data_IF_164382049937
#
_entry.id   IF_164382049937
#
_cell.length_a   1.000
_cell.length_b   1.000
_cell.length_c   1.000
_cell.angle_alpha   90.00
_cell.angle_beta   90.00
_cell.angle_gamma   90.00
#
_symmetry.space_group_name_H-M   'P 1'
#
loop_
_entity.id
_entity.type
_entity.pdbx_description
1 polymer ?
#
# COMPACT_ATOMS: atom_id res chain seq x y z
N UNK A 1 -25.34 16.78 -21.20
CA UNK A 1 -24.44 17.99 -20.43
C UNK A 1 -23.65 19.01 -21.35
N UNK A 2 -23.42 17.97 -22.44
CA UNK A 2 -22.55 19.38 -23.65
C UNK A 2 -23.65 19.85 -24.16
N UNK A 3 -24.65 19.54 -24.66
CA UNK A 3 -25.90 19.92 -25.39
C UNK A 3 -26.21 21.33 -24.54
N UNK A 4 -26.42 20.88 -23.04
CA UNK A 4 -26.54 21.91 -22.34
C UNK A 4 -26.03 23.20 -21.84
N UNK A 5 -24.34 23.02 -22.26
CA UNK A 5 -23.80 23.66 -22.05
C UNK A 5 -23.44 24.73 -23.36
N UNK A 6 -23.62 24.37 -24.59
CA UNK A 6 -23.57 24.37 -25.68
C UNK A 6 -24.95 25.36 -26.12
N UNK A 7 -25.87 25.27 -25.61
CA UNK A 7 -27.16 26.10 -25.33
C UNK A 7 -27.12 27.03 -24.49
N UNK A 8 -26.12 27.33 -23.36
CA UNK A 8 -26.03 27.87 -22.19
C UNK A 8 -24.80 29.22 -22.71
N UNK A 9 -23.47 28.42 -23.56
CA UNK A 9 -22.86 29.51 -24.48
C UNK A 9 -23.15 30.17 -25.33
N UNK A 10 -24.36 29.68 -26.16
CA UNK A 10 -24.83 29.67 -27.64
C UNK A 10 -23.66 29.57 -28.58
N UNK A 11 -22.98 28.36 -28.53
CA UNK A 11 -21.71 28.22 -29.36
C UNK A 11 -21.60 26.57 -29.10
N UNK A 12 -21.17 26.25 -30.49
CA UNK A 12 -20.22 24.16 -30.08
C UNK A 12 -19.61 24.26 -29.13
N UNK A 13 -19.22 23.48 -28.41
CA UNK A 13 -18.43 22.75 -27.50
C UNK A 13 -17.69 21.97 -28.11
N UNK A 14 -16.41 22.22 -28.18
CA UNK A 14 -15.36 21.09 -28.98
C UNK A 14 -13.93 20.48 -28.14
N UNK A 15 -14.12 21.44 -26.78
CA UNK A 15 -12.93 20.69 -26.33
C UNK A 15 -13.23 21.75 -24.76
N UNK A 16 -12.94 19.84 -24.05
CA UNK A 16 -13.40 20.40 -22.80
C UNK A 16 -12.09 19.78 -21.31
N UNK A 17 -12.52 20.79 -20.32
CA UNK A 17 -11.54 20.32 -18.81
C UNK A 17 -12.57 19.18 -18.17
N UNK A 18 -12.49 18.14 -17.59
CA UNK A 18 -13.63 16.91 -16.97
C UNK A 18 -13.18 16.75 -16.30
N UNK A 19 -14.07 17.21 -14.73
CA UNK A 19 -13.66 17.00 -13.59
C UNK A 19 -13.45 15.38 -13.24
N UNK A 20 -13.24 14.95 -11.97
CA UNK A 20 -13.45 13.50 -11.60
C UNK A 20 -13.43 13.25 -9.94
N UNK A 21 -13.72 12.76 -9.48
CA UNK A 21 -13.47 12.32 -7.68
C UNK A 21 -12.36 11.93 -7.60
N UNK A 22 -11.87 12.38 -5.99
CA UNK A 22 -10.45 12.41 -6.00
C UNK A 22 -9.74 10.67 -5.87
N UNK A 23 -10.64 10.01 -5.49
CA UNK A 23 -10.54 8.59 -5.29
C UNK A 23 -10.18 7.99 -6.87
N UNK A 24 -10.53 8.51 -8.29
CA UNK A 24 -10.63 7.98 -9.17
C UNK A 24 -9.01 7.48 -9.25
N UNK A 25 -8.16 6.13 -9.69
CA UNK A 25 -7.34 5.70 -10.16
C UNK A 25 -7.21 5.96 -12.07
N UNK A 26 -5.83 5.70 -12.20
CA UNK A 26 -5.42 5.90 -13.79
C UNK A 26 -6.48 5.48 -14.51
N UNK A 27 -7.06 3.89 -14.34
CA UNK A 27 -8.36 3.78 -15.55
C UNK A 27 -9.39 4.31 -15.38
N UNK A 28 -10.23 4.87 -14.47
CA UNK A 28 -11.34 5.55 -14.33
C UNK A 28 -10.53 6.29 -14.61
N UNK A 29 -9.69 7.37 -14.80
CA UNK A 29 -9.56 8.89 -15.55
C UNK A 29 -9.19 8.51 -17.21
N UNK A 30 -8.36 7.47 -17.28
CA UNK A 30 -8.42 6.75 -18.92
C UNK A 30 -10.24 6.83 -19.49
N UNK A 31 -10.84 6.02 -18.59
CA UNK A 31 -12.53 5.63 -19.28
C UNK A 31 -13.10 6.68 -19.19
N UNK A 32 -12.75 8.15 -18.33
CA UNK A 32 -13.58 9.29 -18.46
C UNK A 32 -13.37 10.26 -19.51
N UNK A 33 -11.90 10.17 -19.81
CA UNK A 33 -11.41 10.83 -21.36
C UNK A 33 -11.66 9.99 -22.75
N UNK A 34 -11.93 9.13 -22.41
CA UNK A 34 -12.46 7.98 -23.41
C UNK A 34 -14.00 8.04 -23.69
N UNK A 35 -14.96 8.26 -22.49
CA UNK A 35 -15.72 8.90 -22.88
C UNK A 35 -16.35 10.35 -23.37
N UNK A 36 -15.66 10.94 -22.75
CA UNK A 36 -15.44 12.09 -23.42
C UNK A 36 -15.33 12.44 -25.05
N UNK A 37 -14.12 11.84 -25.91
CA UNK A 37 -13.75 11.22 -26.83
C UNK A 37 -14.84 11.00 -27.69
N UNK A 38 -15.88 9.46 -27.53
CA UNK A 38 -16.66 9.38 -28.02
C UNK A 38 -18.00 9.95 -27.85
N UNK A 39 -17.82 11.24 -27.20
CA UNK A 39 -18.90 12.19 -27.44
C UNK A 39 -18.62 13.14 -27.83
N UNK A 40 -17.34 13.40 -28.77
CA UNK A 40 -17.47 14.27 -29.55
C UNK A 40 -16.46 15.64 -29.16
N UNK A 41 -15.72 15.32 -28.00
CA UNK A 41 -14.75 15.89 -27.42
C UNK A 41 -13.65 16.12 -27.27
N UNK A 42 -12.35 17.00 -27.51
CA UNK A 42 -11.31 16.73 -26.83
C UNK A 42 -11.15 16.96 -25.72
N UNK A 43 -10.98 15.98 -25.26
CA UNK A 43 -10.60 16.16 -23.29
C UNK A 43 -9.09 16.59 -23.32
N UNK A 44 -9.06 17.97 -23.20
CA UNK A 44 -8.13 18.68 -22.52
C UNK A 44 -6.98 18.20 -21.49
N UNK A 45 -7.72 17.76 -20.38
CA UNK A 45 -7.31 17.55 -18.85
C UNK A 45 -8.58 17.22 -18.16
N UNK A 46 -8.28 15.68 -17.79
CA UNK A 46 -8.55 15.10 -16.42
C UNK A 46 -8.16 15.88 -15.26
N UNK A 47 -8.58 16.41 -13.99
CA UNK A 47 -8.42 16.89 -12.58
C UNK A 47 -9.65 16.69 -11.92
N UNK A 48 -8.78 16.67 -10.43
CA UNK A 48 -9.71 15.99 -9.53
C UNK A 48 -10.65 17.69 -9.06
N UNK A 49 -12.04 16.67 -8.49
CA UNK A 49 -13.45 17.99 -7.97
C UNK A 49 -12.40 18.67 -7.53
N UNK A 50 -11.98 18.38 -6.51
CA UNK A 50 -11.69 19.56 -5.46
C UNK A 50 -10.24 20.02 -5.66
N UNK A 51 -9.82 19.83 -6.68
CA UNK A 51 -8.43 20.41 -6.66
C UNK A 51 -8.91 21.40 -8.04
N UNK A 52 -10.08 21.14 -9.11
CA UNK A 52 -10.60 22.54 -9.80
C UNK A 52 -11.12 23.26 -9.04
N UNK A 53 -12.16 22.70 -8.01
CA UNK A 53 -12.88 24.04 -7.12
C UNK A 53 -11.83 25.03 -7.11
N UNK A 54 -10.74 24.28 -6.51
CA UNK A 54 -9.40 25.66 -6.06
C UNK A 54 -9.12 26.51 -7.19
N UNK A 55 -8.78 25.60 -8.35
CA UNK A 55 -8.38 26.42 -9.49
C UNK A 55 -9.24 27.45 -9.73
N UNK A 56 -10.42 26.68 -9.83
CA UNK A 56 -12.07 28.18 -9.93
C UNK A 56 -11.65 29.34 -8.72
N UNK A 57 -11.54 29.03 -7.94
CA UNK A 57 -11.67 29.46 -6.76
C UNK A 57 -10.12 30.86 -7.03
N UNK A 58 -8.85 30.23 -7.03
CA UNK A 58 -7.76 31.09 -7.38
C UNK A 58 -7.10 31.67 -8.61
N UNK A 59 -8.21 31.32 -9.80
CA UNK A 59 -7.90 31.98 -10.99
C UNK A 59 -7.80 33.74 -11.10
N UNK A 60 -8.35 33.91 -10.68
CA UNK A 60 -8.02 35.63 -10.95
C UNK A 60 -6.99 36.06 -8.90
N UNK A 61 -6.96 35.25 -8.04
CA UNK A 61 -6.16 35.75 -7.26
C UNK A 61 -4.60 35.63 -7.02
N UNK A 62 -4.22 36.73 -6.58
CA UNK A 62 -2.42 36.69 -6.99
C UNK A 62 -1.92 36.81 -5.69
N UNK A 63 -2.33 36.48 -4.36
CA UNK A 63 -1.62 36.69 -2.96
C UNK A 63 -1.62 35.60 -2.27
N UNK A 64 -0.13 34.57 -1.61
CA UNK A 64 0.08 33.36 -1.14
C UNK A 64 -0.80 33.07 0.05
N UNK A 65 -2.00 32.33 -0.24
CA UNK A 65 -3.00 31.61 0.68
C UNK A 65 -2.81 30.02 0.77
N UNK A 66 -2.63 29.84 1.46
CA UNK A 66 -3.36 28.54 2.73
C UNK A 66 -5.26 28.76 2.51
N UNK A 67 -5.71 27.49 1.60
CA UNK A 67 -6.58 27.55 1.27
C UNK A 67 -7.44 25.87 1.50
N UNK A 68 -8.26 25.62 2.23
CA UNK A 68 -8.77 24.29 2.35
C UNK A 68 -10.11 24.61 1.85
N UNK A 69 -10.37 23.52 0.62
CA UNK A 69 -11.22 23.09 -0.32
C UNK A 69 -12.18 22.24 0.00
N UNK A 70 -13.92 22.39 0.64
CA UNK A 70 -14.71 21.34 0.74
C UNK A 70 -15.66 20.50 -0.28
N UNK A 71 -15.50 19.83 -0.76
CA UNK A 71 -16.26 19.74 -1.71
C UNK A 71 -17.43 18.22 -1.72
N UNK A 72 -18.34 19.15 -2.03
CA UNK A 72 -19.66 18.06 -1.05
C UNK A 72 -20.91 17.94 -2.26
N UNK A 73 -19.99 17.02 -2.73
CA UNK A 73 -21.13 16.42 -3.69
C UNK A 73 -21.64 15.30 -3.23
N UNK A 74 -22.72 14.80 -4.09
CA UNK A 74 -24.02 13.66 -3.88
C UNK A 74 -23.70 12.34 -3.21
N UNK A 75 -21.71 12.28 -3.11
CA UNK A 75 -21.69 10.39 -2.69
C UNK A 75 -20.64 10.53 -2.36
N UNK A 76 -19.64 11.60 -2.33
CA UNK A 76 -18.26 11.70 -1.22
C UNK A 76 -18.29 13.05 -0.99
N UNK A 77 -17.41 13.45 0.37
CA UNK A 77 -16.96 14.37 1.19
C UNK A 77 -15.40 14.44 0.96
N UNK A 78 -15.04 15.47 0.07
CA UNK A 78 -13.87 15.70 -0.22
C UNK A 78 -13.14 16.69 0.31
N UNK A 79 -12.12 16.80 0.89
CA UNK A 79 -11.35 18.15 1.28
C UNK A 79 -9.62 17.77 1.03
N UNK A 80 -9.41 19.02 0.71
CA UNK A 80 -8.27 19.44 -0.03
C UNK A 80 -7.40 20.61 0.16
N UNK A 81 -6.43 20.62 0.74
CA UNK A 81 -6.15 21.68 1.42
C UNK A 81 -4.59 22.34 0.57
N UNK A 82 -4.63 23.27 -0.10
CA UNK A 82 -3.51 24.11 -0.99
C UNK A 82 -3.07 25.47 -0.66
N UNK A 83 -2.08 25.17 -1.45
CA UNK A 83 -1.30 26.72 -1.83
C UNK A 83 -1.36 27.34 -2.90
N UNK A 84 -2.27 29.04 -3.22
CA UNK A 84 -1.86 29.72 -4.13
C UNK A 84 -0.83 30.12 -4.02
N UNK A 85 -0.14 30.22 -5.39
CA UNK A 85 1.09 31.55 -5.15
C UNK A 85 1.29 31.91 -6.73
N UNK A 86 1.51 32.79 -6.84
CA UNK A 86 1.84 33.23 -8.31
C UNK A 86 1.04 32.93 -9.24
N UNK A 87 -0.29 32.24 -9.14
CA UNK A 87 -0.98 31.41 -9.91
C UNK A 87 -0.36 29.92 -10.35
N UNK A 88 0.30 29.40 -9.57
CA UNK A 88 0.82 28.02 -9.56
C UNK A 88 -0.46 27.09 -8.26
N UNK A 89 -0.53 25.86 -8.67
CA UNK A 89 -1.66 25.66 -7.81
C UNK A 89 -0.47 24.23 -7.65
N UNK A 90 -0.08 24.04 -5.82
CA UNK A 90 0.35 22.86 -5.33
C UNK A 90 -1.15 22.07 -4.56
N UNK A 91 -0.93 21.06 -5.20
CA UNK A 91 -1.80 19.92 -4.22
C UNK A 91 -1.03 19.79 -3.06
N UNK A 92 -1.35 20.01 -1.77
CA UNK A 92 -0.09 19.76 -0.80
C UNK A 92 -0.12 18.40 -0.34
N UNK A 93 -1.61 17.61 -0.41
CA UNK A 93 -1.77 16.37 0.09
C UNK A 93 -2.85 15.71 -0.65
N UNK A 94 -2.57 14.15 -1.68
CA UNK A 94 -4.11 13.84 -1.80
C UNK A 94 -4.84 13.40 -0.60
N UNK A 95 -6.18 12.86 -0.50
CA UNK A 95 -7.02 12.67 0.40
C UNK A 95 -5.96 11.63 1.10
N UNK A 96 -6.20 11.66 2.61
CA UNK A 96 -5.63 10.75 3.62
C UNK A 96 -5.34 9.37 2.96
N UNK A 97 -3.96 9.15 3.07
CA UNK A 97 -3.59 8.02 3.05
C UNK A 97 -3.97 6.68 3.73
N UNK A 98 -4.74 6.38 4.13
CA UNK A 98 -5.76 5.48 4.85
C UNK A 98 -6.79 4.87 4.25
N UNK A 99 -6.96 3.35 4.41
CA UNK A 99 -8.33 2.96 3.88
C UNK A 99 -8.64 1.88 5.16
N UNK A 100 -9.93 1.69 5.12
CA UNK A 100 -10.28 1.00 6.63
C UNK A 100 -11.53 0.41 6.02
N UNK A 101 -11.52 -1.60 6.46
CA UNK A 101 -12.19 -1.90 6.55
C UNK A 101 -12.31 -3.49 7.99
N UNK A 102 -13.25 -4.15 7.95
CA UNK A 102 -13.45 -5.14 8.60
C UNK A 102 -12.90 -6.54 8.17
N UNK A 103 -12.23 -7.42 9.39
CA UNK A 103 -11.71 -8.37 9.04
C UNK A 103 -12.36 -9.24 10.11
N UNK A 104 -13.60 -9.78 9.71
CA UNK A 104 -14.26 -10.54 11.34
C UNK A 104 -14.62 -9.12 12.46
N UNK A 105 -13.79 -9.87 13.10
CA UNK A 105 -14.33 -8.35 14.62
C UNK A 105 -12.78 -7.86 14.80
N UNK A 106 -11.60 -7.65 14.17
CA UNK A 106 -10.85 -6.98 13.61
C UNK A 106 -11.14 -5.77 12.68
N UNK A 107 -10.60 -4.56 13.11
CA UNK A 107 -10.45 -3.46 12.50
C UNK A 107 -9.05 -3.65 11.24
N UNK A 108 -8.83 -3.35 10.01
CA UNK A 108 -7.88 -3.25 9.36
C UNK A 108 -8.07 -2.01 9.09
N UNK A 109 -6.82 -1.32 9.05
CA UNK A 109 -6.56 0.10 8.60
C UNK A 109 -5.28 -0.53 7.74
N UNK A 110 -5.24 -0.03 6.03
CA UNK A 110 -3.92 0.13 5.42
C UNK A 110 -3.55 1.25 4.99
N UNK A 111 -2.44 1.89 5.32
CA UNK A 111 -1.55 3.14 5.62
C UNK A 111 -0.70 3.09 4.65
N UNK A 112 -0.56 4.17 3.74
CA UNK A 112 0.34 4.46 3.12
C UNK A 112 1.32 5.36 3.49
N UNK A 113 2.84 4.21 3.50
CA UNK A 113 3.91 5.57 3.76
C UNK A 113 4.19 6.52 2.23
N UNK A 114 4.05 6.17 1.02
CA UNK A 114 4.17 7.05 0.13
C UNK A 114 3.76 6.04 -1.39
N UNK A 115 4.41 6.71 -2.23
CA UNK A 115 4.29 6.26 -3.40
C UNK A 115 5.84 6.50 -4.38
N UNK A 116 7.02 5.68 -4.88
CA UNK A 116 8.35 5.74 -5.61
C UNK A 116 7.81 5.93 -6.99
N UNK A 117 8.84 5.80 -7.85
CA UNK A 117 8.82 5.65 -9.04
C UNK A 117 10.10 5.10 -9.52
N UNK A 118 9.93 3.62 -10.16
CA UNK A 118 11.06 3.12 -10.68
C UNK A 118 10.65 1.80 -11.93
N UNK A 119 12.13 2.38 -12.23
CA UNK A 119 12.72 1.27 -13.83
C UNK A 119 12.11 -0.03 -13.57
N UNK A 120 10.94 -0.75 -14.01
CA UNK A 120 11.27 -1.97 -13.67
C UNK A 120 11.85 -2.69 -14.43
N UNK A 121 12.65 -2.20 -15.72
CA UNK A 121 13.50 -2.66 -16.89
C UNK A 121 14.49 -2.95 -15.90
N UNK A 122 15.32 -2.08 -14.88
CA UNK A 122 16.46 -1.90 -14.37
C UNK A 122 16.17 -3.02 -13.13
N UNK A 123 15.42 -3.19 -12.48
CA UNK A 123 14.87 -3.48 -11.61
C UNK A 123 14.18 -5.08 -11.63
N UNK A 124 13.90 -6.05 -12.84
CA UNK A 124 13.85 -7.48 -13.08
C UNK A 124 14.62 -7.69 -14.11
N UNK A 125 15.65 -8.53 -13.99
CA UNK A 125 16.70 -8.87 -14.50
C UNK A 125 16.34 -10.33 -15.22
N UNK A 126 15.67 -11.30 -14.94
CA UNK A 126 14.97 -12.01 -16.07
C UNK A 126 13.54 -11.82 -16.88
N UNK A 127 12.91 -10.77 -16.46
CA UNK A 127 12.20 -10.19 -17.72
C UNK A 127 12.23 -9.56 -18.86
N UNK A 128 11.75 -10.52 -19.99
CA UNK A 128 11.96 -10.02 -21.06
C UNK A 128 10.99 -8.75 -21.57
N UNK A 129 12.35 -7.88 -22.33
CA UNK A 129 11.70 -5.97 -22.71
C UNK A 129 10.54 -6.06 -23.10
N UNK A 130 9.97 -7.15 -24.14
CA UNK A 130 8.91 -7.48 -24.79
C UNK A 130 7.82 -7.44 -23.94
N UNK A 131 7.57 -8.50 -22.75
CA UNK A 131 7.35 -8.45 -21.87
C UNK A 131 6.53 -7.67 -20.93
N UNK A 132 7.91 -6.83 -20.82
CA UNK A 132 7.48 -5.87 -19.67
C UNK A 132 6.64 -4.74 -20.64
N UNK A 133 6.78 -4.21 -21.57
CA UNK A 133 6.17 -3.32 -22.71
C UNK A 133 4.61 -4.19 -22.58
N UNK A 134 4.38 -4.90 -23.24
CA UNK A 134 3.25 -5.53 -23.30
C UNK A 134 2.76 -5.48 -22.02
N UNK A 135 2.98 -6.06 -20.60
CA UNK A 135 2.48 -5.89 -19.44
C UNK A 135 2.03 -4.52 -19.33
N UNK A 136 2.87 -3.74 -19.46
CA UNK A 136 2.95 -1.93 -19.00
C UNK A 136 1.68 -1.41 -19.69
N UNK A 137 1.44 -1.73 -21.47
CA UNK A 137 0.79 -1.49 -22.18
C UNK A 137 -0.63 -2.21 -21.24
N UNK A 138 -1.23 -3.42 -21.08
CA UNK A 138 -2.07 -3.82 -20.58
C UNK A 138 -2.72 -3.28 -19.56
N UNK A 139 -1.84 -2.59 -18.58
CA UNK A 139 -2.32 -2.02 -17.22
C UNK A 139 -2.15 -0.90 -17.14
N UNK A 140 -1.98 0.08 -18.25
CA UNK A 140 -1.94 1.40 -18.55
C UNK A 140 -0.75 2.26 -17.60
N UNK A 141 0.41 0.87 -16.98
CA UNK A 141 1.00 1.92 -16.42
C UNK A 141 2.14 2.62 -17.18
N UNK A 142 2.36 4.00 -16.63
CA UNK A 142 3.82 4.60 -16.97
C UNK A 142 5.11 3.92 -16.57
N UNK A 143 6.38 4.89 -17.03
CA UNK A 143 7.95 4.33 -16.82
C UNK A 143 8.53 5.76 -16.04
N UNK A 144 9.08 5.69 -14.95
CA UNK A 144 9.67 4.87 -14.30
C UNK A 144 7.82 5.11 -13.18
N UNK A 145 7.57 3.33 -13.16
CA UNK A 145 6.39 3.12 -12.63
C UNK A 145 6.37 3.48 -11.06
N UNK A 146 5.07 3.83 -10.71
CA UNK A 146 4.80 4.20 -9.30
C UNK A 146 4.69 2.79 -8.75
N UNK A 147 5.07 2.76 -7.69
CA UNK A 147 5.03 1.77 -6.66
C UNK A 147 4.84 2.17 -5.51
N UNK A 148 3.66 2.09 -4.34
CA UNK A 148 3.39 2.46 -3.25
C UNK A 148 3.95 1.30 -2.36
N UNK A 149 4.26 1.89 -0.80
CA UNK A 149 4.69 1.78 0.18
C UNK A 149 3.73 1.46 0.95
N UNK A 150 2.63 0.39 1.76
CA UNK A 150 1.75 -0.05 2.30
C UNK A 150 2.51 -0.56 3.27
N UNK A 151 2.00 -0.14 4.69
CA UNK A 151 1.98 -0.94 5.92
C UNK A 151 0.39 -1.19 6.15
N UNK A 152 0.09 -1.64 7.59
CA UNK A 152 -1.25 -2.59 7.70
C UNK A 152 -1.41 -2.64 9.56
N UNK A 153 -2.40 -1.78 9.57
CA UNK A 153 -2.55 -1.23 11.07
C UNK A 153 -3.49 -2.14 11.21
N UNK A 154 -3.72 -3.46 12.72
CA UNK A 154 -4.92 -4.35 12.65
C UNK A 154 -4.73 -4.02 13.95
N UNK A 155 -6.61 -3.69 13.76
CA UNK A 155 -6.73 -3.11 15.87
C UNK A 155 -7.59 -4.21 16.32
N UNK A 156 -7.60 -5.23 17.15
CA UNK A 156 -7.85 -6.36 17.61
C UNK A 156 -8.93 -6.02 19.25
N UNK A 157 -8.78 -4.67 19.59
CA UNK A 157 -9.94 -4.65 20.55
C UNK A 157 -8.61 -4.95 21.98
N UNK A 158 -8.04 -5.67 21.59
CA UNK A 158 -6.83 -5.71 22.69
C UNK A 158 -5.61 -5.38 22.54
N UNK A 159 -5.16 -5.50 21.59
CA UNK A 159 -3.91 -4.41 21.24
C UNK A 159 -4.01 -4.05 19.61
N UNK A 160 -3.00 -3.16 19.30
CA UNK A 160 -2.91 -2.28 17.93
C UNK A 160 -1.62 -2.37 17.28
N UNK A 161 -2.11 -3.68 16.22
CA UNK A 161 -0.78 -4.17 16.19
C UNK A 161 -0.54 -3.17 14.70
N UNK A 162 1.10 -2.85 14.49
CA UNK A 162 1.26 -2.64 13.14
C UNK A 162 2.03 -3.47 12.22
N UNK A 163 2.04 -3.55 10.60
CA UNK A 163 2.60 -4.79 10.32
C UNK A 163 3.17 -3.91 8.94
N UNK A 164 4.57 -3.84 8.87
CA UNK A 164 5.39 -3.10 8.54
C UNK A 164 5.33 -1.57 8.98
N UNK A 165 6.55 -0.85 8.59
CA UNK A 165 6.58 0.99 9.05
C UNK A 165 6.94 1.79 8.12
N UNK A 166 6.99 1.27 7.15
CA UNK A 166 7.41 2.21 5.58
C UNK A 166 8.64 2.78 6.01
N UNK A 167 9.28 3.57 4.82
CA UNK A 167 10.57 3.79 4.96
C UNK A 167 11.29 5.08 5.92
N UNK A 168 10.67 5.56 6.38
CA UNK A 168 10.97 7.05 7.07
C UNK A 168 11.27 7.86 6.23
N UNK A 169 12.52 7.96 6.89
CA UNK A 169 13.38 9.14 5.84
C UNK A 169 14.59 8.33 5.68
N UNK A 170 14.52 7.01 4.95
CA UNK A 170 15.38 5.85 4.27
C UNK A 170 15.69 5.55 2.75
N UNK A 171 14.29 6.52 1.97
CA UNK A 171 13.98 6.32 0.73
C UNK A 171 13.78 7.60 -0.38
N UNK A 172 14.08 8.78 0.82
CA UNK A 172 13.88 9.87 0.27
C UNK A 172 12.25 10.43 0.25
N UNK A 173 12.36 11.74 0.22
CA UNK A 173 11.07 12.72 0.63
C UNK A 173 9.21 12.54 -0.16
N UNK A 174 9.51 10.97 -1.60
CA UNK A 174 8.59 10.29 -1.66
C UNK A 174 7.52 9.21 -0.69
N UNK A 175 8.04 9.13 0.14
CA UNK A 175 8.17 8.08 1.52
C UNK A 175 7.69 8.61 2.93
N UNK A 176 7.85 7.96 4.16
CA UNK A 176 7.84 8.43 5.01
C UNK A 176 6.68 8.77 5.28
N UNK A 177 5.55 9.21 4.79
CA UNK A 177 4.43 9.17 5.36
C UNK A 177 3.35 8.53 6.34
N UNK A 178 3.90 7.88 6.68
CA UNK A 178 3.02 6.37 7.57
C UNK A 178 2.46 7.03 8.63
N UNK A 179 3.23 7.68 9.44
CA UNK A 179 3.16 8.45 10.93
C UNK A 179 1.96 9.82 10.84
N UNK A 180 1.67 10.54 9.21
CA UNK A 180 0.82 11.17 9.54
C UNK A 180 -0.54 10.43 8.98
N UNK A 181 -0.38 9.66 7.82
CA UNK A 181 -1.69 8.98 7.89
C UNK A 181 -2.00 8.21 9.06
N UNK A 182 -1.21 7.66 9.87
CA UNK A 182 -2.12 7.01 11.06
C UNK A 182 -2.57 7.81 12.10
N UNK A 183 -2.16 9.17 12.13
CA UNK A 183 -3.01 10.32 13.02
C UNK A 183 -4.18 10.60 11.97
N UNK A 184 -3.76 10.75 10.55
CA UNK A 184 -4.96 10.86 10.05
C UNK A 184 -6.23 10.16 9.92
N UNK A 185 -6.01 8.74 10.21
CA UNK A 185 -6.36 7.88 10.39
C UNK A 185 -7.14 7.63 11.81
N UNK A 186 -7.04 8.50 12.76
CA UNK A 186 -7.43 8.67 14.11
C UNK A 186 -6.59 7.97 15.08
N UNK A 187 -5.24 7.03 15.04
CA UNK A 187 -4.78 6.65 15.93
C UNK A 187 -3.07 7.56 16.47
N UNK A 188 -2.59 7.32 17.55
CA UNK A 188 -1.42 7.41 17.71
C UNK A 188 -0.59 6.70 17.56
N UNK A 189 0.95 7.24 17.35
CA UNK A 189 2.10 6.17 17.44
C UNK A 189 2.36 5.31 18.90
N UNK A 190 1.79 6.09 19.98
CA UNK A 190 1.67 5.48 21.57
C UNK A 190 0.75 4.70 21.80
N UNK A 191 0.07 4.21 20.86
CA UNK A 191 -1.31 3.55 21.17
C UNK A 191 -0.93 1.59 20.48
N UNK A 192 0.26 2.15 19.62
CA UNK A 192 0.86 0.50 19.13
C UNK A 192 1.59 -0.27 19.71
N UNK A 193 1.05 -1.42 20.35
CA UNK A 193 1.57 -1.81 21.17
C UNK A 193 2.77 -3.21 20.47
N UNK A 194 2.40 -3.41 19.23
CA UNK A 194 3.05 -4.33 18.57
C UNK A 194 3.48 -3.76 17.36
N UNK A 195 4.58 -3.96 16.79
CA UNK A 195 5.05 -3.87 15.30
C UNK A 195 5.58 -5.34 14.70
N UNK A 196 4.86 -5.68 13.95
CA UNK A 196 5.63 -7.20 13.03
C UNK A 196 6.22 -6.74 11.69
N UNK A 197 7.21 -7.00 11.57
CA UNK A 197 8.22 -6.17 10.13
C UNK A 197 8.15 -7.83 9.54
N UNK A 198 8.12 -7.65 8.35
CA UNK A 198 7.54 -9.08 7.61
C UNK A 198 9.24 -9.34 7.06
N UNK A 199 9.92 -8.54 6.71
CA UNK A 199 11.62 -8.27 6.88
C UNK A 199 12.34 -6.72 6.93
N UNK A 200 13.71 -6.80 7.14
CA UNK A 200 14.21 -5.28 7.17
C UNK A 200 14.74 -4.83 6.24
N UNK A 201 14.16 -4.57 4.93
CA UNK A 201 14.34 -3.79 3.94
C UNK A 201 14.05 -2.11 4.30
N UNK A 202 14.49 -1.29 3.96
CA UNK A 202 14.40 -0.15 4.24
C UNK A 202 13.30 0.64 4.16
N UNK A 203 12.49 0.56 3.39
CA UNK A 203 10.97 0.54 3.18
C UNK A 203 10.07 -0.18 4.67
N UNK A 204 10.44 -1.35 5.28
CA UNK A 204 9.48 -2.00 6.15
C UNK A 204 9.89 -1.84 7.40
N UNK A 205 11.15 -1.69 7.81
CA UNK A 205 12.01 -1.25 8.83
C UNK A 205 11.88 0.11 9.49
N UNK A 206 12.23 1.14 8.25
CA UNK A 206 12.81 2.38 8.05
C UNK A 206 12.04 3.46 9.42
N UNK A 207 10.39 3.09 9.53
CA UNK A 207 9.66 3.81 10.11
C UNK A 207 9.51 3.90 11.65
N UNK A 208 10.21 2.53 12.20
CA UNK A 208 10.56 1.99 13.47
C UNK A 208 11.06 3.29 14.09
N UNK A 209 11.85 3.90 13.60
CA UNK A 209 12.75 5.72 13.73
C UNK A 209 13.09 6.48 13.14
N UNK A 210 12.82 7.53 13.74
CA UNK A 210 13.42 8.69 13.21
C UNK A 210 14.80 9.04 12.71
N UNK A 211 15.49 8.94 11.74
CA UNK A 211 16.60 8.95 11.57
C UNK A 211 17.05 10.45 11.51
N UNK A 212 16.09 11.78 11.49
CA UNK A 212 16.28 13.08 11.07
C UNK A 212 16.29 13.36 12.97
N UNK A 213 15.77 12.96 14.06
CA UNK A 213 15.84 12.89 15.22
C UNK A 213 16.74 12.08 16.23
N UNK A 214 17.99 11.85 16.04
CA UNK A 214 18.80 10.82 16.69
C UNK A 214 18.24 9.50 16.85
N UNK A 215 17.59 8.90 16.06
CA UNK A 215 17.22 7.52 16.21
C UNK A 215 15.87 7.36 17.01
N UNK A 216 15.49 8.40 17.34
CA UNK A 216 14.26 7.96 18.27
C UNK A 216 13.28 7.26 17.92
N UNK A 217 12.79 6.85 19.11
CA UNK A 217 11.87 5.84 18.63
C UNK A 217 10.39 6.16 18.03
N UNK A 218 9.53 5.95 16.94
CA UNK A 218 8.33 6.15 16.58
C UNK A 218 7.24 5.84 17.13
N UNK A 219 7.25 4.26 17.58
CA UNK A 219 6.27 3.39 18.61
C UNK A 219 6.80 2.85 19.69
N UNK A 220 6.89 4.38 20.82
CA UNK A 220 7.65 4.35 21.94
C UNK A 220 6.87 3.43 23.24
N UNK A 221 5.68 2.67 23.08
CA UNK A 221 5.62 1.39 23.60
C UNK A 221 5.69 0.30 23.03
N UNK A 222 5.64 -0.18 21.79
CA UNK A 222 5.59 -0.73 21.18
C UNK A 222 7.01 -2.55 21.28
N UNK A 223 6.42 -3.49 20.56
CA UNK A 223 7.59 -4.29 20.71
C UNK A 223 7.70 -4.67 19.35
N UNK A 224 8.59 -4.62 19.05
CA UNK A 224 9.03 -4.89 17.40
C UNK A 224 9.43 -6.15 17.74
N UNK A 225 8.54 -7.09 16.41
CA UNK A 225 8.97 -8.55 16.33
C UNK A 225 9.31 -9.00 14.84
N UNK A 226 9.93 -9.77 14.29
CA UNK A 226 10.60 -9.95 12.85
C UNK A 226 11.34 -11.47 13.37
N UNK A 227 11.49 -12.21 12.51
CA UNK A 227 11.57 -13.55 12.20
C UNK A 227 13.44 -13.50 12.74
N UNK A 228 13.68 -14.37 13.78
CA UNK A 228 15.46 -14.67 13.89
C UNK A 228 16.29 -14.94 12.90
N UNK A 229 15.81 -15.34 11.84
CA UNK A 229 16.90 -15.42 10.55
C UNK A 229 17.12 -14.09 10.03
N UNK A 230 15.97 -13.00 10.16
CA UNK A 230 16.46 -11.77 9.74
C UNK A 230 17.54 -10.80 10.38
N UNK A 231 17.20 -11.09 11.82
CA UNK A 231 18.49 -10.69 12.54
C UNK A 231 19.63 -11.38 12.26
N UNK A 232 19.83 -12.68 12.81
CA UNK A 232 20.74 -13.61 12.04
C UNK A 232 21.55 -12.83 10.51
N UNK A 233 20.44 -12.30 9.86
CA UNK A 233 21.36 -12.04 8.70
C UNK A 233 22.00 -10.53 8.85
N UNK A 234 20.48 -9.56 8.87
CA UNK A 234 20.90 -7.68 8.74
C UNK A 234 21.64 -7.47 10.58
N UNK A 235 22.05 -7.36 11.75
CA UNK A 235 22.25 -7.47 12.58
C UNK A 235 23.73 -7.99 12.64
N UNK A 236 24.29 -8.96 11.80
CA UNK A 236 24.82 -9.73 11.98
C UNK A 236 26.69 -8.64 11.05
N UNK A 237 27.24 -8.17 11.89
CA UNK A 237 28.50 -7.14 11.86
C UNK A 237 29.12 -7.47 10.45
N UNK A 238 29.73 -9.30 10.35
CA UNK A 238 30.50 -9.98 9.80
C UNK A 238 29.63 -10.23 8.44
N UNK A 239 28.46 -10.53 7.94
CA UNK A 239 28.04 -10.26 7.20
C UNK A 239 28.16 -8.77 6.37
N UNK A 240 27.82 -7.87 7.39
CA UNK A 240 28.10 -6.22 6.46
C UNK A 240 29.01 -5.88 6.06
N UNK A 241 30.40 -6.60 6.95
CA UNK A 241 32.25 -6.13 6.35
C UNK A 241 32.12 -6.76 5.31
N UNK A 242 31.42 -7.74 4.61
CA UNK A 242 31.24 -8.46 3.16
C UNK A 242 30.08 -7.96 2.26
N UNK A 243 29.51 -7.15 2.81
CA UNK A 243 28.76 -6.68 1.33
C UNK A 243 28.81 -5.75 0.84
N UNK A 244 28.62 -5.23 0.01
CA UNK A 244 28.94 -4.06 -0.54
C UNK A 244 27.81 -3.57 -1.74
N UNK A 245 28.02 -2.33 -2.20
CA UNK A 245 26.71 -1.68 -3.04
C UNK A 245 25.63 -0.98 -1.74
N UNK A 246 24.63 -1.17 -2.06
CA UNK A 246 23.03 -1.24 -1.45
C UNK A 246 23.03 -2.10 -0.83
N UNK A 247 23.00 -3.52 -0.53
CA UNK A 247 23.32 -4.89 0.34
C UNK A 247 23.64 -3.72 1.52
N UNK A 248 25.51 -3.15 1.64
CA UNK A 248 26.11 -3.00 2.57
C UNK A 248 25.22 -1.43 3.40
N UNK A 249 24.48 -1.06 2.73
CA UNK A 249 23.71 0.11 3.03
C UNK A 249 22.14 -0.20 4.01
N UNK A 250 21.58 -1.05 3.37
CA UNK A 250 20.36 -1.48 4.04
C UNK A 250 21.21 -2.36 5.36
N UNK A 251 22.00 -3.09 5.45
CA UNK A 251 22.67 -3.35 6.90
C UNK A 251 23.02 -2.42 7.67
N UNK A 252 23.90 -1.63 7.33
CA UNK A 252 23.62 -0.15 8.62
C UNK A 252 22.16 0.23 8.77
N UNK A 253 21.21 0.71 7.97
CA UNK A 253 20.06 1.33 8.03
C UNK A 253 19.37 0.33 8.96
N UNK A 254 18.94 -0.99 9.04
CA UNK A 254 18.15 -2.03 9.69
C UNK A 254 18.65 -2.06 11.20
N UNK A 255 20.51 -2.27 11.24
CA UNK A 255 20.91 -1.63 12.58
C UNK A 255 20.68 -0.51 13.02
N UNK A 256 20.88 0.40 12.36
CA UNK A 256 20.27 1.31 12.92
C UNK A 256 18.94 1.96 13.99
N UNK A 257 17.98 1.48 12.93
CA UNK A 257 16.57 1.53 13.43
C UNK A 257 16.13 0.98 14.32
N UNK A 258 16.69 -0.47 14.45
CA UNK A 258 15.96 -1.30 15.24
C UNK A 258 16.94 -1.11 17.10
N UNK A 259 18.25 -0.79 16.98
CA UNK A 259 19.07 -0.47 18.04
C UNK A 259 18.41 0.07 19.04
N UNK A 260 17.26 1.28 19.08
CA UNK A 260 16.35 1.96 20.32
C UNK A 260 15.87 0.66 20.78
N UNK A 261 15.30 -0.16 20.32
CA UNK A 261 14.32 -0.75 20.56
C UNK A 261 15.08 -2.43 20.88
N UNK A 262 16.16 -2.38 20.56
CA UNK A 262 17.11 -3.57 21.06
C UNK A 262 17.98 -3.30 22.63
N UNK A 263 18.44 -2.08 22.61
CA UNK A 263 19.12 -1.77 24.10
C UNK A 263 17.56 -1.69 25.39
N UNK A 264 16.60 -1.33 24.87
CA UNK A 264 15.49 -1.71 25.78
C UNK A 264 14.56 -3.31 25.70
N UNK A 265 15.32 -3.98 24.97
CA UNK A 265 14.33 -5.27 24.75
C UNK A 265 13.46 -5.37 24.56
N UNK A 266 13.17 -4.85 23.56
CA UNK A 266 11.72 -4.86 23.00
C UNK A 266 11.97 -5.26 21.17
N UNK A 267 13.25 -5.46 21.03
CA UNK A 267 13.43 -6.60 19.98
C UNK A 267 13.05 -7.91 20.24
N UNK A 268 11.89 -8.60 19.88
CA UNK A 268 11.68 -10.10 20.10
C UNK A 268 11.27 -10.82 18.40
N UNK A 269 12.18 -11.99 18.89
CA UNK A 269 12.23 -12.76 17.46
C UNK A 269 11.61 -14.08 17.67
N UNK A 270 10.84 -14.61 16.73
CA UNK A 270 10.06 -15.73 16.52
C UNK A 270 11.33 -16.66 15.14
N UNK A 271 10.90 -18.19 15.59
CA UNK A 271 11.62 -18.57 14.60
C UNK A 271 10.03 -19.85 14.06
N UNK A 272 10.91 -20.46 12.66
CA UNK A 272 9.58 -21.48 12.08
C UNK A 272 9.08 -22.30 12.57
N UNK A 273 9.45 -22.56 14.17
CA UNK A 273 8.39 -23.57 14.79
C UNK A 273 7.34 -23.04 15.56
N UNK A 274 7.31 -21.97 16.03
CA UNK A 274 6.20 -21.12 15.97
C UNK A 274 5.53 -20.60 14.90
N UNK A 275 4.21 -21.38 15.57
CA UNK A 275 2.71 -21.03 14.57
C UNK A 275 2.36 -19.40 14.87
N UNK A 276 1.93 -19.05 15.96
CA UNK A 276 1.22 -17.89 16.07
C UNK A 276 1.88 -17.31 17.28
N UNK A 277 2.37 -15.59 17.01
CA UNK A 277 2.84 -15.08 17.75
C UNK A 277 2.15 -13.64 18.30
N UNK A 278 1.03 -14.22 17.90
CA UNK A 278 -0.14 -12.98 18.96
C UNK A 278 -1.21 -13.36 18.71
N UNK A 279 -2.37 -13.98 19.95
CA UNK A 279 -3.86 -13.72 19.49
C UNK A 279 -4.08 -13.93 17.63
N UNK A 280 -4.65 -14.37 16.91
CA UNK A 280 -5.10 -14.45 15.47
C UNK A 280 -3.96 -13.72 14.76
N UNK A 281 -2.37 -14.17 14.78
CA UNK A 281 -1.35 -13.61 13.97
C UNK A 281 -0.61 -14.60 13.88
N UNK A 282 -0.98 -15.85 12.76
CA UNK A 282 0.06 -16.68 12.42
C UNK A 282 1.18 -16.65 11.82
N UNK A 283 1.92 -16.81 11.49
CA UNK A 283 3.08 -17.09 11.13
C UNK A 283 3.71 -17.71 9.98
N UNK A 284 4.36 -17.13 8.60
CA UNK A 284 4.60 -18.47 7.77
C UNK A 284 6.46 -17.57 7.50
N UNK A 285 7.41 -18.02 7.61
CA UNK A 285 8.62 -17.89 7.39
C UNK A 285 9.02 -18.43 5.99
N UNK A 286 9.41 -17.98 5.40
CA UNK A 286 10.00 -18.07 3.54
C UNK A 286 10.84 -17.74 3.27
N UNK A 287 12.24 -18.32 3.12
CA UNK A 287 13.41 -17.29 2.81
C UNK A 287 13.73 -16.86 0.97
N UNK A 288 13.95 -16.08 0.41
CA UNK A 288 13.90 -15.52 -0.97
C UNK A 288 13.74 -14.67 -0.77
N UNK A 289 12.97 -13.48 -1.00
CA UNK A 289 13.13 -12.34 -0.95
C UNK A 289 14.22 -11.58 0.00
N UNK A 290 13.79 -12.23 0.88
CA UNK A 290 15.17 -12.01 2.52
C UNK A 290 15.47 -13.03 2.89
N UNK A 291 16.41 -13.79 3.89
CA UNK A 291 16.75 -14.87 4.82
C UNK A 291 15.32 -15.29 5.62
N UNK A 292 14.91 -14.32 5.95
CA UNK A 292 13.62 -14.73 6.74
C UNK A 292 12.14 -13.77 6.85
N UNK A 293 12.23 -13.40 4.98
CA UNK A 293 10.73 -13.06 5.10
C UNK A 293 9.75 -13.71 5.22
N UNK A 294 8.83 -13.27 6.02
CA UNK A 294 7.60 -13.40 6.67
C UNK A 294 6.26 -12.80 6.10
N UNK A 295 5.47 -14.16 6.34
CA UNK A 295 3.93 -13.78 6.10
C UNK A 295 3.26 -13.96 7.09
N UNK A 296 2.11 -12.90 7.36
CA UNK A 296 1.85 -13.06 8.45
C UNK A 296 0.12 -13.49 8.59
N UNK A 297 -0.73 -13.99 9.15
CA UNK A 297 -2.07 -14.72 8.31
C UNK A 297 -2.78 -13.82 9.67
N UNK A 298 -3.58 -13.01 9.42
CA UNK A 298 -4.65 -11.88 10.22
C UNK A 298 -6.08 -13.27 10.31
N UNK A 299 -6.03 -13.31 11.45
CA UNK A 299 -7.28 -14.22 11.37
C UNK A 299 -8.40 -13.93 12.38
N UNK A 300 -10.06 -13.78 12.19
CA UNK A 300 -10.80 -13.12 12.96
C UNK A 300 -12.82 -14.04 12.71
N UNK A 301 -13.18 -14.19 13.13
CA UNK A 301 -14.19 -14.97 12.71
C UNK A 301 -14.57 -15.41 11.11
N UNK A 302 -13.22 -16.87 11.21
CA UNK A 302 -13.55 -17.43 9.98
C UNK A 302 -13.11 -16.79 8.77
N UNK A 303 -12.79 -15.35 8.45
CA UNK A 303 -11.96 -14.42 7.87
C UNK A 303 -10.92 -14.36 7.96
N UNK A 304 -9.81 -14.43 6.86
CA UNK A 304 -8.09 -14.23 6.97
C UNK A 304 -7.56 -13.53 5.80
N UNK A 305 -7.00 -12.48 6.39
CA UNK A 305 -5.78 -12.26 5.52
C UNK A 305 -4.30 -11.94 5.67
N UNK A 306 -4.03 -12.14 4.42
CA UNK A 306 -2.50 -12.48 4.94
C UNK A 306 -1.80 -10.59 4.39
N UNK A 307 -0.83 -10.47 5.29
CA UNK A 307 -0.07 -9.21 4.99
C UNK A 307 1.22 -10.01 4.16
N UNK A 308 1.63 -10.17 3.20
CA UNK A 308 2.59 -11.16 2.67
C UNK A 308 3.66 -10.41 2.43
N UNK A 309 3.73 -9.42 2.46
CA UNK A 309 5.08 -8.15 2.36
C UNK A 309 5.53 -8.00 1.04
N UNK A 310 6.83 -8.43 0.10
CA UNK A 310 7.71 -8.16 -0.91
C UNK A 310 7.13 -9.37 -1.87
N UNK A 311 6.17 -9.83 -1.78
CA UNK A 311 6.01 -11.20 -2.72
C UNK A 311 5.79 -10.65 -3.88
N UNK A 312 5.50 -9.65 -4.01
CA UNK A 312 5.56 -8.90 -5.52
C UNK A 312 5.46 -7.41 -5.76
N UNK A 313 6.04 -6.93 -6.35
CA UNK A 313 6.26 -5.64 -6.67
C UNK A 313 6.31 -4.88 -7.67
N UNK A 314 6.00 -5.25 -9.16
CA UNK A 314 5.17 -5.10 -10.30
C UNK A 314 4.25 -6.03 -10.49
N UNK A 315 3.00 -6.15 -10.05
CA UNK A 315 2.21 -7.20 -9.78
C UNK A 315 1.13 -7.22 -11.35
N UNK A 316 1.33 -5.84 -12.12
CA UNK A 316 0.92 -6.15 -13.86
C UNK A 316 1.76 -6.77 -14.15
N UNK A 317 3.05 -7.26 -13.60
CA UNK A 317 4.03 -8.70 -14.38
C UNK A 317 4.07 -9.71 -13.90
N UNK A 318 4.33 -9.47 -12.64
CA UNK A 318 4.71 -10.77 -11.46
C UNK A 318 3.83 -12.01 -11.46
N UNK A 319 2.30 -11.04 -11.69
CA UNK A 319 1.21 -11.88 -11.47
C UNK A 319 0.82 -12.72 -12.79
N UNK A 320 1.10 -12.15 -13.96
CA UNK A 320 1.12 -12.55 -14.93
C UNK A 320 2.14 -13.83 -14.96
N UNK A 321 3.46 -13.26 -14.43
CA UNK A 321 4.30 -14.20 -14.76
C UNK A 321 5.11 -14.49 -12.71
N UNK A 322 4.52 -15.15 -12.31
CA UNK A 322 5.15 -15.61 -11.19
C UNK A 322 6.37 -15.87 -10.83
N UNK A 323 7.25 -16.66 -11.88
CA UNK A 323 8.69 -16.36 -12.12
C UNK A 323 9.68 -15.88 -12.40
N UNK A 324 9.15 -14.12 -12.90
CA UNK A 324 10.00 -13.14 -12.70
C UNK A 324 10.43 -12.41 -11.25
N UNK A 325 11.34 -12.15 -11.44
CA UNK A 325 12.27 -11.38 -9.82
C UNK A 325 12.46 -9.98 -9.61
N UNK A 326 13.05 -9.72 -8.86
CA UNK A 326 13.52 -8.20 -8.90
C UNK A 326 15.29 -8.66 -8.48
N UNK A 327 15.85 -7.72 -8.57
CA UNK A 327 17.43 -7.52 -8.29
C UNK A 327 17.51 -7.71 -6.61
N UNK A 328 16.83 -7.19 -5.80
CA UNK A 328 16.00 -6.91 -4.60
C UNK A 328 15.87 -8.28 -4.08
N UNK A 329 15.70 -9.48 -4.57
CA UNK A 329 15.57 -10.80 -4.10
C UNK A 329 16.90 -11.44 -3.78
N UNK A 330 17.68 -11.43 -2.88
CA UNK A 330 18.47 -12.25 -2.31
C UNK A 330 18.88 -13.47 -2.98
N UNK A 331 17.61 -14.46 -3.01
CA UNK A 331 17.41 -15.28 -4.06
C UNK A 331 16.67 -15.93 -4.43
N UNK A 332 16.86 -15.34 -5.57
CA UNK A 332 15.70 -15.43 -6.75
C UNK A 332 14.93 -16.45 -7.03
N UNK A 333 15.58 -18.11 -7.11
CA UNK A 333 14.56 -19.02 -7.66
C UNK A 333 13.84 -19.13 -6.46
N UNK A 334 14.12 -19.22 -5.25
CA UNK A 334 13.38 -19.08 -3.56
C UNK A 334 12.04 -18.50 -3.41
N UNK A 335 12.44 -17.10 -3.46
CA UNK A 335 11.36 -15.99 -3.84
C UNK A 335 10.29 -16.16 -5.06
N UNK A 336 10.67 -16.90 -6.58
CA UNK A 336 10.11 -17.04 -7.47
C UNK A 336 8.87 -18.27 -7.12
N UNK A 337 9.61 -18.95 -6.31
CA UNK A 337 9.06 -20.61 -5.96
C UNK A 337 7.83 -20.17 -4.48
N UNK A 338 8.55 -19.28 -3.49
CA UNK A 338 7.46 -18.99 -2.47
C UNK A 338 6.47 -18.13 -3.20
N UNK A 339 6.45 -17.05 -3.65
CA UNK A 339 5.58 -16.42 -4.63
C UNK A 339 4.66 -17.18 -5.12
N UNK A 340 5.02 -18.24 -5.97
CA UNK A 340 3.87 -19.37 -6.56
C UNK A 340 3.12 -19.87 -5.36
N UNK A 341 3.74 -20.08 -4.84
CA UNK A 341 3.09 -21.44 -3.60
C UNK A 341 2.49 -20.27 -2.96
N UNK A 342 2.56 -19.22 -2.55
CA UNK A 342 1.70 -18.69 -1.72
C UNK A 342 0.49 -17.54 -2.60
N UNK A 343 0.69 -17.87 -3.61
CA UNK A 343 -0.14 -17.09 -5.02
C UNK A 343 -1.46 -18.45 -5.41
N UNK A 344 -0.72 -19.69 -4.98
CA UNK A 344 -1.92 -20.90 -5.18
C UNK A 344 -2.43 -20.69 -4.04
N UNK A 345 -1.87 -20.55 -3.13
CA UNK A 345 -3.05 -20.69 -1.78
C UNK A 345 -3.77 -19.67 -1.41
N UNK A 346 -3.87 -18.43 -1.80
CA UNK A 346 -4.65 -17.08 -1.57
C UNK A 346 -6.01 -17.17 -2.59
N UNK A 347 -5.49 -17.99 -3.88
CA UNK A 347 -6.81 -18.44 -4.68
C UNK A 347 -7.24 -19.56 -4.03
N UNK A 348 -6.66 -20.57 -3.83
CA UNK A 348 -7.69 -21.61 -3.48
C UNK A 348 -8.14 -21.54 -2.02
N UNK A 349 -7.51 -20.71 -1.31
CA UNK A 349 -8.35 -20.22 0.04
C UNK A 349 -9.55 -19.32 -0.34
N UNK A 350 -9.05 -18.37 -1.03
CA UNK A 350 -10.18 -16.80 -1.49
C UNK A 350 -9.60 -16.00 0.24
N UNK A 351 -7.85 -16.23 0.28
CA UNK A 351 -7.68 -15.32 1.11
C UNK A 351 -7.20 -13.64 0.67
N UNK A 352 -7.95 -13.06 1.37
CA UNK A 352 -7.74 -11.67 1.49
C UNK A 352 -6.50 -11.29 1.28
N UNK A 353 -5.48 -10.33 0.46
CA UNK A 353 -4.29 -10.18 0.78
C UNK A 353 -3.71 -8.82 0.96
N UNK A 354 -2.82 -8.22 1.84
CA UNK A 354 -2.53 -7.06 2.11
C UNK A 354 -0.89 -6.80 1.44
N UNK A 355 -1.01 -6.44 0.75
CA UNK A 355 0.11 -6.01 0.00
C UNK A 355 1.08 -5.15 0.04
N UNK A 356 2.14 -4.98 0.18
CA UNK A 356 3.19 -4.02 0.36
C UNK A 356 3.31 -2.85 -0.76
N UNK A 357 3.19 -3.61 -1.99
CA UNK A 357 3.84 -2.57 -3.26
C UNK A 357 3.13 -2.89 -4.46
N UNK A 358 1.85 -3.15 -3.88
CA UNK A 358 0.64 -3.27 -4.73
C UNK A 358 -0.26 -2.10 -4.57
N UNK A 359 -0.51 -1.14 -6.09
CA UNK A 359 -1.32 0.15 -5.72
C UNK A 359 -2.33 0.11 -4.50
N UNK A 360 -2.35 1.14 -3.88
CA UNK A 360 -2.72 1.62 -2.19
C UNK A 360 -4.35 1.60 -2.75
N UNK A 361 -5.16 0.73 -2.04
CA UNK A 361 -4.70 0.40 -0.26
C UNK A 361 -3.71 -0.79 0.02
N UNK A 362 -3.49 -1.78 -1.82
CA UNK A 362 -2.79 -3.04 -1.55
C UNK A 362 -3.73 -4.03 -0.80
N UNK A 363 -4.82 -3.74 -0.49
CA UNK A 363 -6.11 -4.67 -0.47
C UNK A 363 -6.47 -5.38 -1.30
N UNK A 364 -6.72 -6.81 -1.43
CA UNK A 364 -7.77 -7.58 -2.20
C UNK A 364 -7.58 -9.01 -2.50
N UNK A 365 -7.57 -9.64 -3.53
CA UNK A 365 -8.07 -10.88 -3.74
C UNK A 365 -6.76 -11.70 -4.97
N UNK A 366 -7.12 -12.50 -5.25
CA UNK A 366 -6.16 -12.87 -6.92
C UNK A 366 -7.53 -14.13 -7.10
N UNK A 367 -6.98 -14.03 -8.37
CA UNK A 367 -8.01 -15.02 -9.12
C UNK A 367 -7.26 -15.61 -10.33
N UNK A 368 -6.99 -16.81 -10.31
CA UNK A 368 -6.65 -17.67 -11.63
C UNK A 368 -7.36 -17.25 -12.63
N UNK A 369 -6.85 -16.92 -13.53
CA UNK A 369 -7.13 -16.34 -15.46
C UNK A 369 -6.78 -17.84 -15.86
N UNK A 370 -5.55 -18.44 -16.36
CA UNK A 370 -5.24 -19.79 -17.14
C UNK A 370 -4.09 -20.02 -16.38
N UNK A 371 -3.68 -21.65 -16.37
CA UNK A 371 -2.27 -21.97 -15.98
C UNK A 371 -2.16 -21.37 -14.17
N UNK A 372 -0.82 -21.23 -14.07
CA UNK A 372 0.24 -20.43 -13.70
C UNK A 372 -0.11 -18.84 -13.47
N UNK A 373 -1.29 -18.22 -14.28
CA UNK A 373 -1.28 -16.67 -14.37
C UNK A 373 -2.41 -16.15 -13.94
N UNK A 374 -2.48 -14.86 -12.66
CA UNK A 374 -3.25 -14.90 -11.82
C UNK A 374 -3.29 -12.52 -12.43
N UNK A 375 -4.88 -12.90 -11.80
CA UNK A 375 -5.09 -11.37 -12.09
C UNK A 375 -4.90 -10.51 -10.50
N UNK A 376 -4.90 -9.12 -10.09
CA UNK A 376 -5.38 -8.57 -8.82
C UNK A 376 -6.98 -7.99 -8.85
N UNK A 377 -7.30 -8.62 -7.55
CA UNK A 377 -8.98 -7.88 -7.50
C UNK A 377 -8.84 -7.05 -6.26
N UNK A 378 -8.76 -6.10 -6.68
CA UNK A 378 -9.02 -4.92 -5.39
C UNK A 378 -10.05 -4.92 -4.68
N UNK A 379 -9.92 -5.02 -2.97
CA UNK A 379 -11.26 -4.76 -2.43
C UNK A 379 -12.24 -3.39 -2.65
N UNK A 380 -13.57 -3.92 -2.94
CA UNK A 380 -14.33 -3.26 -2.92
C UNK A 380 -14.59 -1.98 -1.68
N UNK A 381 -14.64 -0.71 -2.63
CA UNK A 381 -14.75 0.42 -1.49
C UNK A 381 -16.14 -0.15 -1.16
N UNK A 382 -16.66 0.22 0.63
CA UNK A 382 -17.84 -0.21 0.96
C UNK A 382 -17.91 0.94 2.01
N UNK A 383 -18.67 1.64 1.99
CA UNK A 383 -19.15 2.61 3.10
C UNK A 383 -19.97 2.31 3.78
N UNK A 384 -21.24 1.09 4.01
CA UNK A 384 -21.29 0.85 4.93
C UNK A 384 -20.90 0.07 6.56
N UNK A 385 -20.60 0.90 7.61
CA UNK A 385 -20.57 0.97 8.95
C UNK A 385 -21.34 -0.23 9.18
N UNK A 386 -20.41 -1.44 9.10
CA UNK A 386 -20.89 -2.73 9.58
C UNK A 386 -22.19 -2.80 10.51
N UNK A 387 -23.49 -2.90 9.79
CA UNK A 387 -24.54 -3.05 11.54
C UNK A 387 -24.88 -4.62 11.32
N UNK A 388 -24.12 -5.20 11.94
CA UNK A 388 -24.02 -6.37 12.24
C UNK A 388 -25.44 -6.58 13.31
N UNK A 389 -26.79 -7.02 12.44
CA UNK A 389 -27.89 -7.13 13.48
C UNK A 389 -27.80 -8.55 14.45
N UNK A 390 -28.47 -8.70 14.62
CA UNK A 390 -28.48 -10.11 16.04
C UNK A 390 -29.39 -11.25 14.51
N UNK A 391 -29.84 -10.50 13.44
CA UNK A 391 -30.13 -12.00 12.52
C UNK A 391 -28.51 -12.26 11.82
N UNK A 392 -28.05 -11.55 11.65
CA UNK A 392 -26.55 -11.82 10.92
C UNK A 392 -25.72 -13.24 11.45
N UNK A 393 -25.47 -12.53 12.87
CA UNK A 393 -25.52 -13.77 14.13
C UNK A 393 -25.62 -14.44 14.41
N UNK A 394 -27.16 -15.02 13.98
CA UNK A 394 -27.89 -16.60 13.84
C UNK A 394 -27.93 -16.83 12.42
N UNK A 395 -27.44 -16.23 11.91
CA UNK A 395 -27.39 -17.46 10.45
C UNK A 395 -26.09 -17.74 10.08
N UNK A 396 -25.23 -17.27 10.47
CA UNK A 396 -23.72 -17.53 10.47
C UNK A 396 -23.88 -18.87 11.25
N UNK A 397 -24.37 -18.57 12.61
CA UNK A 397 -24.44 -20.03 13.17
C UNK A 397 -25.55 -21.33 12.82
N UNK A 398 -25.95 -21.27 11.97
CA UNK A 398 -26.79 -22.39 11.33
C UNK A 398 -26.39 -23.12 10.36
N UNK A 399 -25.20 -22.87 9.49
CA UNK A 399 -24.81 -23.28 8.56
C UNK A 399 -23.96 -24.64 8.54
N UNK A 400 -23.45 -24.31 9.90
CA UNK A 400 -22.88 -25.16 9.89
C UNK A 400 -23.57 -26.78 11.03
N UNK A 401 -25.02 -26.68 10.84
CA UNK A 401 -25.93 -27.93 11.46
C UNK A 401 -26.43 -28.66 10.22
N UNK A 402 -26.17 -28.53 8.86
CA UNK A 402 -26.43 -29.11 7.55
C UNK A 402 -25.89 -30.17 7.00
N UNK A 403 -25.42 -31.21 7.05
CA UNK A 403 -24.60 -32.47 6.39
C UNK A 403 -23.68 -32.59 7.02
#
# INVERSE_FOLDING_TARGET
>A
MMEIAEAYLGKKVTHAVVTVPAYFNDAEWAATKDAGTISGLTVMRIINEPTTAAIAYGLDKKVEKNILVFDLGGGTFDVSLLTIDNGVFEVKTPGPGFFRLMLGDFEVTAISDGTGAFPPEALMPNAPKEELLRARQRAFVRTPAPMSCNAFLVNTKKHLVLIDTGAGSLMGPSFGKLVENIRAAGYQPEQIDNVLLTHLHPDHVGGVTSSTNNHEMRFPNAVIRTSQAEVDFWLNPARQANASGHLKKTFGQAQAALAPYQVLDRLKTFNATEKEILPGFRVVIRAGHSPGHTQFFVESRCRTMVAWGDITHFEWVQLANPALTVVYDIKQPEAAKDRLELLELVVEKKIMVAAAHIAFPGLGYLRRVAGRRYDWVPVRYDSELTRVTTADFLAENSATTSN
#
